data_IF_826791542174
#
_entry.id   IF_826791542174
#
_cell.length_a   1.000
_cell.length_b   1.000
_cell.length_c   1.000
_cell.angle_alpha   90.00
_cell.angle_beta   90.00
_cell.angle_gamma   90.00
#
_symmetry.space_group_name_H-M   'P 1'
#
loop_
_entity.id
_entity.type
_entity.pdbx_description
1 polymer ?
#
# COMPACT_ATOMS: atom_id res chain seq x y z
N UNK A 1 15.70 -12.19 15.83
CA UNK A 1 14.71 -12.27 14.29
C UNK A 1 14.08 -11.34 14.42
N UNK A 2 13.26 -10.62 13.92
CA UNK A 2 12.01 -9.81 13.33
C UNK A 2 11.37 -10.86 12.36
N UNK A 3 9.99 -11.64 12.60
CA UNK A 3 9.30 -12.34 12.05
C UNK A 3 8.54 -11.51 10.61
N UNK A 4 8.21 -11.83 9.50
CA UNK A 4 7.43 -11.25 8.67
C UNK A 4 6.24 -10.72 8.91
N UNK A 5 5.94 -9.52 8.23
CA UNK A 5 4.85 -8.66 8.78
C UNK A 5 3.94 -9.08 7.53
N UNK A 6 2.44 -9.37 7.47
CA UNK A 6 1.27 -9.30 6.49
C UNK A 6 0.36 -8.12 6.66
N UNK A 7 0.29 -8.12 5.94
CA UNK A 7 -1.11 -6.50 5.35
C UNK A 7 -1.76 -6.88 4.71
N UNK A 8 -3.10 -6.31 4.71
CA UNK A 8 -3.83 -6.25 3.69
C UNK A 8 -4.97 -4.89 3.55
N UNK A 9 -5.43 -4.49 2.37
CA UNK A 9 -6.36 -3.52 2.26
C UNK A 9 -7.53 -3.80 1.47
N UNK A 10 -8.75 -3.42 1.44
CA UNK A 10 -9.92 -3.80 0.63
C UNK A 10 -9.64 -2.79 -0.70
N UNK A 11 -9.99 -3.45 -1.39
CA UNK A 11 -10.65 -2.28 -2.29
C UNK A 11 -12.03 -1.15 -2.47
N UNK A 12 -12.26 -0.22 -2.79
CA UNK A 12 -13.31 0.80 -2.74
C UNK A 12 -13.62 0.74 -4.04
N UNK A 13 -15.08 0.88 -3.84
CA UNK A 13 -16.24 1.48 -4.86
C UNK A 13 -16.74 2.35 -4.28
N UNK A 14 -17.44 3.58 -5.47
CA UNK A 14 -18.58 4.96 -4.79
C UNK A 14 -19.75 4.33 -5.14
N UNK A 15 -20.60 4.22 -4.37
CA UNK A 15 -21.58 4.01 -4.03
C UNK A 15 -22.88 5.55 -5.03
N UNK A 16 -22.58 6.21 -4.58
CA UNK A 16 -23.11 7.39 -4.94
C UNK A 16 -21.87 8.63 -4.67
N UNK A 17 -22.55 9.88 -5.64
CA UNK A 17 -21.46 10.96 -5.15
C UNK A 17 -20.16 11.13 -6.13
N UNK A 18 -19.85 10.44 -6.96
CA UNK A 18 -18.22 9.99 -7.36
C UNK A 18 -18.00 11.59 -8.23
N UNK A 19 -19.08 12.81 -8.99
CA UNK A 19 -18.71 13.45 -9.39
C UNK A 19 -19.31 14.70 -8.74
N UNK A 20 -20.09 14.41 -7.65
CA UNK A 20 -20.70 15.38 -6.44
C UNK A 20 -19.13 16.08 -5.51
N UNK A 21 -18.22 15.15 -5.18
CA UNK A 21 -17.85 15.01 -3.77
C UNK A 21 -16.82 16.23 -4.88
N UNK A 22 -16.55 16.69 -5.98
CA UNK A 22 -15.58 17.56 -6.01
C UNK A 22 -16.34 19.04 -6.11
N UNK A 23 -17.58 19.19 -6.12
CA UNK A 23 -18.30 20.12 -5.74
C UNK A 23 -18.58 20.12 -3.94
N UNK A 24 -17.76 19.64 -3.33
CA UNK A 24 -18.07 19.57 -2.02
C UNK A 24 -19.54 18.80 -1.19
N UNK A 25 -20.00 18.45 -1.93
CA UNK A 25 -20.96 17.53 -1.12
C UNK A 25 -20.44 16.04 -1.39
N UNK A 26 -21.24 15.83 -0.11
CA UNK A 26 -21.35 13.79 -0.05
C UNK A 26 -21.24 13.09 -0.88
N UNK A 27 -20.17 11.97 -0.77
CA UNK A 27 -20.19 10.57 -1.37
C UNK A 27 -20.33 9.61 -0.72
N UNK A 28 -20.92 8.57 -0.62
CA UNK A 28 -20.61 7.31 -0.15
C UNK A 28 -19.76 6.08 -1.07
N UNK A 29 -18.92 5.53 -0.64
CA UNK A 29 -17.77 4.56 -0.71
C UNK A 29 -17.92 3.42 0.35
N UNK A 30 -18.10 2.29 -0.31
CA UNK A 30 -18.09 1.09 0.48
C UNK A 30 -16.54 0.46 0.04
N UNK A 31 -15.98 -0.28 0.76
CA UNK A 31 -15.43 -1.34 1.23
C UNK A 31 -15.77 -2.86 0.27
N UNK A 32 -15.21 -3.10 -0.95
CA UNK A 32 -15.25 -4.42 -1.07
C UNK A 32 -14.29 -5.77 -1.08
N UNK A 33 -14.52 -6.84 -1.15
CA UNK A 33 -13.95 -7.78 -0.79
C UNK A 33 -12.94 -8.30 -1.77
N UNK A 34 -12.33 -7.07 -2.32
CA UNK A 34 -11.01 -7.43 -3.13
C UNK A 34 -9.96 -7.14 -2.37
N UNK A 35 -8.68 -7.50 -2.23
CA UNK A 35 -7.44 -7.04 -1.19
C UNK A 35 -6.37 -7.13 -1.95
N UNK A 36 -5.61 -5.75 -1.45
CA UNK A 36 -4.04 -6.16 -1.64
C UNK A 36 -3.72 -6.32 -0.60
N UNK A 37 -2.77 -7.20 -0.69
CA UNK A 37 -1.73 -7.92 0.37
C UNK A 37 -0.19 -7.50 0.23
N UNK A 38 0.06 -7.26 1.41
CA UNK A 38 1.86 -6.77 1.60
C UNK A 38 2.48 -7.36 2.59
N UNK A 39 3.78 -8.32 2.26
CA UNK A 39 4.54 -9.17 2.65
C UNK A 39 5.98 -8.21 3.42
N UNK A 40 6.10 -7.79 4.57
CA UNK A 40 7.19 -7.18 5.03
C UNK A 40 8.43 -8.51 5.38
N UNK A 41 9.62 -8.93 4.46
CA UNK A 41 10.18 -9.36 5.27
C UNK A 41 11.56 -9.34 5.26
N UNK A 42 12.40 -9.80 6.53
CA UNK A 42 13.72 -9.30 7.14
C UNK A 42 14.55 -9.30 5.58
N UNK A 43 15.64 -8.44 5.27
CA UNK A 43 16.58 -7.83 4.42
C UNK A 43 17.66 -7.68 4.62
N UNK A 44 18.93 -8.38 3.64
CA UNK A 44 19.98 -7.44 3.94
C UNK A 44 19.79 -5.97 3.27
N UNK A 45 19.08 -5.58 2.37
CA UNK A 45 18.69 -4.39 1.56
C UNK A 45 17.79 -4.25 1.36
N UNK A 46 16.92 -2.76 1.30
CA UNK A 46 16.01 -2.30 0.81
C UNK A 46 15.58 -3.01 -0.16
N UNK A 47 14.13 -4.07 -0.59
CA UNK A 47 13.74 -4.17 -1.91
C UNK A 47 12.28 -4.27 -1.78
N UNK A 48 11.66 -3.82 -3.21
CA UNK A 48 10.33 -3.96 -3.32
C UNK A 48 10.27 -4.80 -4.31
N UNK A 49 9.35 -6.36 -3.89
CA UNK A 49 9.57 -7.47 -4.80
C UNK A 49 10.72 -8.00 -5.42
N UNK A 50 11.90 -8.23 -4.44
CA UNK A 50 13.33 -8.15 -4.71
C UNK A 50 14.26 -7.42 -5.43
N UNK A 51 13.65 -6.15 -5.77
CA UNK A 51 14.57 -5.48 -6.57
C UNK A 51 14.57 -4.10 -5.84
N UNK A 52 15.72 -3.43 -6.05
CA UNK A 52 16.73 -2.47 -5.31
C UNK A 52 16.32 -1.02 -5.80
N UNK A 53 15.85 -1.04 -6.81
CA UNK A 53 15.25 0.08 -7.97
C UNK A 53 14.08 -0.16 -8.66
N UNK A 54 13.31 0.69 -9.18
CA UNK A 54 12.36 0.19 -10.31
C UNK A 54 10.92 -0.52 -9.48
N UNK A 55 10.23 -0.75 -10.54
CA UNK A 55 8.71 -1.19 -10.40
C UNK A 55 7.82 -0.21 -10.27
N UNK A 56 7.09 -0.24 -8.89
CA UNK A 56 6.03 0.75 -8.56
C UNK A 56 6.55 2.24 -7.58
N UNK A 57 6.22 2.71 -8.37
CA UNK A 57 7.38 4.32 -7.92
C UNK A 57 6.20 5.16 -7.09
N UNK A 58 4.78 4.54 -6.35
CA UNK A 58 4.41 4.71 -5.04
C UNK A 58 4.42 3.95 -4.33
N UNK A 59 5.05 2.88 -4.07
CA UNK A 59 5.06 1.98 -3.34
C UNK A 59 6.76 2.00 -2.67
N UNK A 60 7.74 2.52 -3.99
CA UNK A 60 8.91 3.51 -3.16
C UNK A 60 9.10 4.49 -2.89
N UNK A 61 8.32 5.60 -3.04
CA UNK A 61 7.75 6.85 -2.30
C UNK A 61 7.12 6.54 -0.66
N UNK A 62 6.29 5.61 -0.79
CA UNK A 62 5.72 4.97 0.65
C UNK A 62 6.70 4.72 1.50
N UNK A 63 7.67 3.49 0.69
CA UNK A 63 8.82 2.96 1.89
C UNK A 63 9.54 4.07 2.00
N UNK A 64 10.22 5.03 1.25
CA UNK A 64 11.24 5.78 1.42
C UNK A 64 10.95 7.00 2.54
N UNK A 65 9.42 7.12 2.41
CA UNK A 65 8.61 8.24 3.21
C UNK A 65 8.60 8.26 4.77
N UNK A 66 7.86 6.50 4.88
CA UNK A 66 7.36 6.40 6.16
C UNK A 66 8.46 5.25 6.78
N UNK A 67 8.96 4.60 6.10
CA UNK A 67 9.79 3.39 6.69
C UNK A 67 10.81 3.94 7.47
N UNK A 68 11.11 3.79 8.55
CA UNK A 68 12.58 4.36 9.66
C UNK A 68 13.14 2.99 10.06
N UNK A 69 12.61 1.87 9.92
CA UNK A 69 13.13 0.56 10.54
C UNK A 69 14.31 0.37 9.59
N UNK A 70 14.66 -1.47 9.56
CA UNK A 70 16.22 -2.32 9.12
C UNK A 70 15.28 -1.98 7.97
N UNK A 71 16.80 -2.42 6.88
CA UNK A 71 16.39 -3.07 5.44
C UNK A 71 15.25 -4.03 5.38
N UNK A 72 14.33 -4.47 4.45
CA UNK A 72 13.71 -5.08 4.31
C UNK A 72 13.10 -5.24 2.72
N UNK A 73 12.62 -6.70 2.44
CA UNK A 73 12.05 -6.72 1.03
C UNK A 73 10.44 -6.10 1.38
N UNK A 74 9.68 -5.38 0.73
CA UNK A 74 8.59 -5.71 0.81
C UNK A 74 7.80 -6.37 -0.92
N UNK A 75 7.29 -7.34 -0.71
CA UNK A 75 6.57 -7.81 -1.25
C UNK A 75 4.68 -7.79 -1.93
#
# INVERSE_FOLDING_TARGET
MRLPVAASAPGKVILFGEHAVVYGRPAIAVAIALRARALLVPSDRLRVCGRERGGSAYVWAALRRLWDGPAVDLK
#
